data_IF_668882933614
#
_entry.id   IF_668882933614
#
_cell.length_a   1.000
_cell.length_b   1.000
_cell.length_c   1.000
_cell.angle_alpha   90.00
_cell.angle_beta   90.00
_cell.angle_gamma   90.00
#
_symmetry.space_group_name_H-M   'P 1'
#
loop_
_entity.id
_entity.type
_entity.pdbx_description
1 polymer ?
#
# COMPACT_ATOMS: atom_id res chain seq x y z
N UNK A 1 -4.83 -19.84 31.52
CA UNK A 1 -4.06 -21.20 30.35
C UNK A 1 -2.93 -20.70 30.29
N UNK A 2 -1.75 -21.12 29.61
CA UNK A 2 -1.05 -20.67 29.07
C UNK A 2 -1.58 -20.68 27.83
N UNK A 3 -1.12 -19.43 26.99
CA UNK A 3 -1.02 -19.29 25.38
C UNK A 3 -0.78 -20.48 24.61
N UNK A 4 -0.70 -21.37 24.11
CA UNK A 4 -0.17 -22.34 22.97
C UNK A 4 0.08 -21.29 21.93
N UNK A 5 1.75 -21.70 22.05
CA UNK A 5 2.88 -21.05 21.22
C UNK A 5 2.53 -20.91 19.70
N UNK A 6 1.75 -21.61 19.12
CA UNK A 6 1.46 -22.73 18.02
C UNK A 6 0.14 -21.87 16.82
N UNK A 7 0.16 -20.60 17.23
CA UNK A 7 -0.36 -19.49 16.05
C UNK A 7 0.28 -19.54 15.25
N UNK A 8 0.04 -19.72 14.17
CA UNK A 8 0.94 -19.64 12.89
C UNK A 8 0.98 -18.11 12.80
N UNK A 9 2.04 -17.32 13.12
CA UNK A 9 2.40 -15.87 13.09
C UNK A 9 2.58 -16.06 11.54
N UNK A 10 2.40 -14.99 10.61
CA UNK A 10 2.66 -15.13 9.56
C UNK A 10 4.00 -14.95 9.72
N UNK A 11 4.82 -15.47 8.17
CA UNK A 11 6.37 -15.52 8.27
C UNK A 11 7.22 -14.31 7.95
N UNK A 12 6.21 -13.20 7.55
CA UNK A 12 6.93 -11.82 6.72
C UNK A 12 5.78 -10.86 7.37
N UNK A 13 5.91 -9.61 7.00
CA UNK A 13 5.40 -8.48 7.19
C UNK A 13 5.23 -8.17 5.33
N UNK A 14 3.71 -8.42 5.59
CA UNK A 14 3.15 -8.19 3.86
C UNK A 14 2.19 -6.69 3.95
N UNK A 15 3.02 -5.60 3.24
CA UNK A 15 2.28 -4.44 2.88
C UNK A 15 1.95 -4.50 0.93
N UNK A 16 1.17 -3.30 1.24
CA UNK A 16 0.92 -3.27 -0.31
C UNK A 16 1.27 -2.81 -1.32
N UNK A 17 1.90 -3.58 -2.36
CA UNK A 17 2.84 -3.17 -3.43
C UNK A 17 2.31 -1.97 -3.68
N UNK A 18 3.35 -0.68 -3.20
CA UNK A 18 3.80 0.88 -3.85
C UNK A 18 4.85 0.81 -3.94
N UNK A 19 5.57 0.05 -4.57
CA UNK A 19 7.35 0.15 -3.85
C UNK A 19 7.94 -0.42 -5.25
N UNK A 20 7.45 -1.63 -6.20
CA UNK A 20 8.13 -2.54 -7.10
C UNK A 20 7.88 -1.60 -8.15
N UNK A 21 7.46 -1.13 -8.93
CA UNK A 21 7.05 -0.18 -9.98
C UNK A 21 8.19 1.34 -10.35
N UNK A 22 9.05 1.86 -10.72
CA UNK A 22 9.65 2.89 -10.92
C UNK A 22 8.41 3.83 -10.45
N UNK A 23 7.33 3.60 -11.71
CA UNK A 23 6.28 5.08 -11.19
C UNK A 23 5.70 4.91 -9.74
N UNK A 24 5.86 3.71 -9.09
CA UNK A 24 4.95 4.21 -7.75
C UNK A 24 5.45 5.57 -6.95
N UNK A 25 6.96 6.12 -7.42
CA UNK A 25 7.66 7.19 -6.98
C UNK A 25 6.70 8.07 -6.64
N UNK A 26 5.49 8.22 -7.48
CA UNK A 26 4.97 9.36 -7.62
C UNK A 26 3.84 8.91 -6.55
N UNK A 27 2.98 7.81 -6.50
CA UNK A 27 2.16 7.39 -5.36
C UNK A 27 2.57 7.78 -4.12
N UNK A 28 4.10 7.08 -3.91
CA UNK A 28 4.75 7.58 -2.81
C UNK A 28 4.91 9.21 -2.35
N UNK A 29 5.50 9.69 -3.34
CA UNK A 29 5.46 11.58 -3.02
C UNK A 29 4.01 11.88 -2.08
N UNK A 30 2.84 11.65 -3.17
CA UNK A 30 1.58 11.73 -2.63
C UNK A 30 1.58 11.31 -1.07
N UNK A 31 1.58 10.01 -0.69
CA UNK A 31 1.26 9.52 0.83
C UNK A 31 2.69 10.22 1.62
N UNK A 32 3.68 10.83 1.33
CA UNK A 32 4.43 11.87 2.07
C UNK A 32 3.86 13.11 1.93
N UNK A 33 3.23 13.36 1.43
CA UNK A 33 2.45 15.02 1.36
C UNK A 33 1.28 14.66 2.06
N UNK A 34 0.42 13.35 1.90
CA UNK A 34 -0.33 12.81 2.63
C UNK A 34 0.05 12.78 4.33
N UNK A 35 0.85 12.89 4.91
CA UNK A 35 1.48 12.08 6.24
C UNK A 35 1.61 13.66 6.70
N UNK A 36 2.07 14.76 6.17
CA UNK A 36 1.96 16.36 6.85
C UNK A 36 0.83 17.02 6.52
N UNK A 37 -0.29 17.07 5.80
CA UNK A 37 -1.34 17.55 5.66
C UNK A 37 -1.83 17.78 7.42
N UNK A 38 -2.48 18.87 7.68
CA UNK A 38 -2.73 19.28 8.79
C UNK A 38 -4.03 18.23 9.57
N UNK A 39 -4.66 17.77 8.15
CA UNK A 39 -6.02 16.64 8.43
C UNK A 39 -5.81 15.65 8.65
N UNK A 40 -4.62 14.73 8.12
CA UNK A 40 -4.34 12.85 8.25
C UNK A 40 -4.32 12.66 9.76
N UNK A 41 -4.12 13.31 10.73
CA UNK A 41 -3.69 12.68 11.72
C UNK A 41 -5.06 12.15 12.41
N UNK A 42 -5.10 11.11 12.78
CA UNK A 42 -5.82 10.66 13.98
C UNK A 42 -5.06 10.78 15.47
N UNK A 43 -5.80 11.32 16.37
CA UNK A 43 -5.36 11.61 17.55
C UNK A 43 -4.22 10.57 18.45
N UNK A 44 -3.16 11.06 18.86
CA UNK A 44 -2.57 9.99 19.86
C UNK A 44 -0.78 9.37 19.30
N UNK A 45 -0.71 9.19 17.93
CA UNK A 45 0.67 8.67 17.63
C UNK A 45 -0.11 8.90 15.92
N UNK A 46 0.83 9.90 15.26
CA UNK A 46 0.89 9.92 13.81
C UNK A 46 1.84 8.59 13.38
N UNK A 47 1.43 7.56 12.98
CA UNK A 47 2.14 6.41 11.47
C UNK A 47 2.52 6.97 10.41
N UNK A 48 3.97 7.55 10.38
CA UNK A 48 4.20 8.06 8.88
C UNK A 48 4.78 7.17 8.56
N UNK A 49 5.08 7.41 7.20
CA UNK A 49 6.22 6.02 6.07
C UNK A 49 7.32 5.72 6.27
N UNK A 50 7.85 6.69 6.94
CA UNK A 50 9.43 6.81 7.93
C UNK A 50 8.83 6.05 9.21
N UNK A 51 8.28 6.19 9.68
CA UNK A 51 8.33 5.67 11.14
C UNK A 51 7.77 4.10 10.95
N UNK A 52 7.37 4.21 9.31
CA UNK A 52 7.03 2.32 9.80
C UNK A 52 8.50 1.90 9.14
N UNK A 53 9.52 2.62 7.85
CA UNK A 53 10.57 2.47 7.66
C UNK A 53 11.55 2.06 8.76
N UNK A 54 11.51 3.18 10.41
CA UNK A 54 12.49 2.93 11.27
C UNK A 54 12.37 1.66 11.32
N UNK A 55 10.91 1.26 12.09
CA UNK A 55 10.37 -0.11 12.61
C UNK A 55 10.85 -1.40 11.94
N UNK A 56 10.69 -1.36 10.61
CA UNK A 56 11.09 -2.48 9.48
C UNK A 56 12.73 -2.49 9.68
N UNK A 57 13.28 -1.29 9.18
CA UNK A 57 14.92 -1.64 9.30
C UNK A 57 15.17 -2.11 11.20
N UNK A 58 15.00 -1.46 12.08
CA UNK A 58 15.33 -1.76 13.09
C UNK A 58 14.91 -3.16 13.66
N UNK A 59 14.18 -3.81 12.77
CA UNK A 59 13.52 -5.44 13.69
C UNK A 59 14.00 -6.52 12.42
N UNK A 60 15.07 -5.97 11.31
CA UNK A 60 15.38 -6.57 10.13
C UNK A 60 14.39 -7.51 9.73
N UNK A 61 13.24 -7.33 9.43
CA UNK A 61 12.27 -8.18 9.36
C UNK A 61 12.02 -8.31 7.54
N UNK A 62 12.01 -8.93 6.74
CA UNK A 62 11.67 -9.09 5.45
C UNK A 62 10.35 -8.70 4.84
N UNK A 63 10.12 -7.82 4.10
CA UNK A 63 8.71 -7.94 3.40
C UNK A 63 8.54 -8.53 2.18
N UNK A 64 7.82 -8.98 2.28
CA UNK A 64 6.28 -9.23 0.66
C UNK A 64 5.78 -7.77 0.11
N UNK A 65 5.83 -7.45 -0.81
CA UNK A 65 4.76 -6.39 -1.33
C UNK A 65 3.84 -7.18 -2.32
N UNK A 66 2.52 -7.00 -1.97
CA UNK A 66 1.37 -7.71 -2.83
C UNK A 66 0.68 -6.41 -3.35
N UNK A 67 0.10 -6.79 -4.57
CA UNK A 67 -0.71 -6.39 -5.55
C UNK A 67 -1.91 -7.57 -5.71
N UNK A 68 -2.31 -6.74 -6.75
CA UNK A 68 -3.98 -7.84 -6.88
C UNK A 68 -3.30 -9.38 -7.93
N UNK A 69 -3.62 -10.60 -7.53
CA UNK A 69 -3.00 -11.77 -8.12
C UNK A 69 -1.66 -11.81 -7.28
N UNK A 70 -1.03 -11.11 -6.41
CA UNK A 70 -0.16 -11.92 -5.43
C UNK A 70 -0.80 -12.96 -4.91
N UNK A 71 -0.07 -14.12 -4.70
CA UNK A 71 -0.25 -15.13 -3.81
C UNK A 71 0.36 -15.72 -2.68
N UNK A 72 0.28 -15.26 -1.15
CA UNK A 72 0.99 -15.42 0.08
C UNK A 72 0.47 -16.46 0.74
N UNK A 73 1.33 -17.12 1.89
CA UNK A 73 0.97 -17.54 2.80
C UNK A 73 0.93 -19.01 2.19
N UNK A 74 0.69 -19.80 1.16
CA UNK A 74 0.21 -20.86 0.42
C UNK A 74 -1.33 -20.80 0.78
N UNK A 75 -2.06 -19.66 0.69
CA UNK A 75 -3.48 -19.89 1.28
C UNK A 75 -4.23 -18.80 0.73
N UNK A 76 -4.07 -17.43 0.39
CA UNK A 76 -4.35 -15.75 0.47
C UNK A 76 -3.65 -15.30 -0.91
N UNK A 77 -5.16 -15.23 -1.55
CA UNK A 77 -4.44 -14.20 -2.77
C UNK A 77 -5.37 -12.66 -2.97
N UNK A 78 -4.17 -11.56 -3.16
CA UNK A 78 -4.21 -10.66 -2.86
C UNK A 78 -5.73 -10.27 -3.90
N UNK A 79 -6.45 -9.11 -3.69
CA UNK A 79 -7.53 -8.59 -4.43
C UNK A 79 -7.17 -7.40 -5.29
N UNK A 80 -6.51 -6.55 -4.18
CA UNK A 80 -5.98 -4.78 -4.42
C UNK A 80 -4.74 -4.73 -3.60
N UNK A 81 -3.99 -3.90 -3.71
CA UNK A 81 -3.98 -2.78 -5.23
C UNK A 81 -3.99 -3.57 -6.53
N UNK A 82 -4.57 -2.89 -7.22
CA UNK A 82 -4.47 -3.06 -8.76
C UNK A 82 -3.10 -1.53 -9.11
N UNK A 83 -2.05 -2.17 -9.69
CA UNK A 83 -0.96 -1.34 -9.94
C UNK A 83 -1.15 -0.29 -10.84
N UNK A 84 -1.86 -0.54 -12.08
CA UNK A 84 -2.15 0.13 -13.10
C UNK A 84 -3.42 0.94 -12.58
N UNK A 85 -4.55 0.84 -12.23
CA UNK A 85 -5.20 1.63 -11.39
C UNK A 85 -5.04 2.70 -10.74
N UNK A 86 -4.05 2.14 -9.12
CA UNK A 86 -3.44 3.04 -8.71
C UNK A 86 -2.76 4.34 -9.27
N UNK A 87 -1.78 3.56 -10.18
CA UNK A 87 -0.69 4.81 -11.40
C UNK A 87 -1.58 5.65 -11.99
N UNK A 88 -2.58 5.29 -12.88
CA UNK A 88 -3.58 6.62 -13.10
C UNK A 88 -4.27 7.37 -12.39
N UNK A 89 -5.10 6.69 -11.39
CA UNK A 89 -5.60 7.99 -10.03
C UNK A 89 -4.21 8.86 -9.34
N UNK A 90 -3.35 7.97 -9.75
CA UNK A 90 -2.07 9.16 -9.01
C UNK A 90 -1.65 10.05 -10.10
N UNK A 91 -1.68 10.01 -10.91
CA UNK A 91 -1.36 11.09 -12.40
C UNK A 91 -2.38 11.74 -12.33
N UNK A 92 -3.55 11.96 -12.56
CA UNK A 92 -4.49 12.91 -11.85
C UNK A 92 -4.42 14.05 -10.88
N UNK A 93 -4.05 13.24 -9.93
CA UNK A 93 -3.61 14.14 -8.46
C UNK A 93 -2.33 14.76 -8.63
N UNK A 94 -1.84 14.50 -9.19
CA UNK A 94 0.05 14.59 -9.88
C UNK A 94 0.14 15.92 -9.88
N UNK A 95 -0.57 15.53 -11.74
CA UNK A 95 -0.31 16.60 -12.70
C UNK A 95 -1.15 17.74 -12.28
N UNK A 96 -2.12 17.41 -11.32
CA UNK A 96 -2.54 18.72 -10.47
C UNK A 96 -2.02 19.97 -9.85
N UNK A 97 -1.03 18.88 -8.53
CA UNK A 97 -0.26 19.77 -7.76
C UNK A 97 1.10 20.08 -8.41
N UNK A 98 1.61 19.73 -9.64
CA UNK A 98 2.87 20.24 -10.09
C UNK A 98 2.75 21.40 -11.12
N UNK A 99 1.72 21.61 -11.69
CA UNK A 99 1.17 22.98 -12.38
C UNK A 99 2.37 23.97 -12.05
N UNK A 100 2.09 24.34 -10.42
CA UNK A 100 2.76 25.43 -10.10
C UNK A 100 3.48 25.30 -9.05
N UNK A 101 4.20 24.10 -8.64
CA UNK A 101 5.18 23.82 -7.37
C UNK A 101 6.20 22.76 -7.43
N UNK A 102 7.09 22.64 -9.23
CA UNK A 102 7.75 21.76 -9.93
C UNK A 102 8.72 21.50 -9.31
N UNK A 103 9.73 22.27 -8.32
CA UNK A 103 11.10 22.00 -7.91
C UNK A 103 10.70 20.97 -6.40
N UNK A 104 9.62 21.67 -5.70
CA UNK A 104 9.33 21.22 -4.58
C UNK A 104 8.61 19.86 -4.80
N UNK A 105 7.79 19.64 -5.68
CA UNK A 105 7.76 18.18 -6.22
C UNK A 105 8.42 17.52 -7.02
N UNK A 106 9.09 17.90 -7.71
CA UNK A 106 10.32 17.11 -7.86
C UNK A 106 11.36 16.89 -7.15
N UNK A 107 12.15 17.45 -5.92
CA UNK A 107 12.50 16.54 -4.67
C UNK A 107 12.13 15.92 -4.15
N UNK A 108 10.43 16.57 -3.49
CA UNK A 108 9.67 14.89 -3.33
C UNK A 108 9.50 14.15 -3.87
N UNK A 109 9.31 13.92 -5.19
CA UNK A 109 9.58 12.56 -6.16
C UNK A 109 11.10 11.83 -5.82
N UNK A 110 12.15 12.84 -5.79
CA UNK A 110 13.48 12.23 -5.44
C UNK A 110 13.61 11.93 -4.05
N UNK A 111 13.43 12.13 -2.82
CA UNK A 111 12.65 11.53 -1.76
C UNK A 111 12.10 10.41 -1.84
N UNK A 112 11.10 10.53 -2.43
CA UNK A 112 9.70 9.23 -2.55
C UNK A 112 10.80 8.02 -3.28
N UNK A 113 11.50 8.53 -4.25
CA UNK A 113 12.18 7.09 -5.08
C UNK A 113 13.41 7.12 -4.13
N UNK A 114 13.90 7.71 -2.88
CA UNK A 114 14.89 6.68 -2.51
C UNK A 114 14.05 6.06 -1.04
N UNK A 115 13.21 6.71 -0.58
CA UNK A 115 12.11 5.75 0.21
C UNK A 115 11.61 4.58 -0.78
N UNK A 116 11.48 4.45 -1.49
CA UNK A 116 11.08 2.95 -2.76
C UNK A 116 12.26 2.26 -2.25
N UNK A 117 13.51 2.43 -2.85
CA UNK A 117 14.82 1.67 -3.23
C UNK A 117 14.65 1.61 -1.35
N UNK A 118 14.76 2.16 -0.16
CA UNK A 118 14.83 1.72 0.86
C UNK A 118 13.63 0.44 1.39
N UNK A 119 12.62 0.44 0.61
CA UNK A 119 11.47 -0.62 0.98
C UNK A 119 11.87 -1.77 0.08
N UNK A 120 12.51 -1.61 -1.16
CA UNK A 120 12.95 -2.70 -1.74
C UNK A 120 13.94 -3.52 -1.69
N UNK A 121 14.64 -2.65 -0.59
CA UNK A 121 16.23 -3.23 -0.10
C UNK A 121 15.52 -4.46 1.08
N UNK A 122 14.30 -4.31 1.56
CA UNK A 122 13.71 -4.90 2.11
C UNK A 122 13.07 -6.44 1.91
N UNK A 123 12.60 -6.28 0.40
CA UNK A 123 12.53 -7.61 0.02
C UNK A 123 13.19 -8.57 -0.69
N UNK A 124 14.79 -8.17 -1.16
CA UNK A 124 15.36 -8.58 -1.51
C UNK A 124 16.10 -9.24 -0.18
N UNK A 125 16.62 -11.00 -0.39
CA UNK A 125 16.79 -11.62 -0.12
C UNK A 125 19.07 -11.40 -0.39
N UNK A 126 19.01 -10.58 1.32
CA UNK A 126 20.52 -10.20 1.38
C UNK A 126 21.24 -11.85 1.69
N UNK A 127 22.17 -12.00 0.88
CA UNK A 127 23.01 -13.57 1.31
C UNK A 127 23.60 -12.97 2.40
N UNK A 128 22.87 -13.99 3.42
CA UNK A 128 24.19 -13.84 4.80
C UNK A 128 25.25 -14.18 4.65
N UNK A 129 26.28 -13.71 5.01
CA UNK A 129 27.65 -13.46 4.63
C UNK A 129 28.11 -14.52 5.61
N UNK A 130 28.48 -15.94 5.22
CA UNK A 130 28.75 -16.98 5.36
C UNK A 130 30.46 -16.45 6.56
N UNK A 131 31.02 -16.81 7.45
CA UNK A 131 32.41 -16.65 7.51
C UNK A 131 33.04 -17.36 6.58
N UNK A 132 34.36 -16.34 6.36
CA UNK A 132 34.86 -16.76 5.69
C UNK A 132 35.99 -18.46 5.75
N UNK A 133 35.61 -19.42 5.14
CA UNK A 133 36.46 -20.36 4.82
C UNK A 133 37.08 -20.31 3.55
N UNK A 134 38.02 -20.54 3.39
CA UNK A 134 38.83 -20.70 1.94
C UNK A 134 39.42 -21.81 1.79
N UNK A 135 39.26 -22.22 0.43
CA UNK A 135 40.07 -22.80 -0.52
C UNK A 135 39.88 -22.51 -2.05
N UNK A 136 40.94 -22.48 -2.50
CA UNK A 136 41.29 -22.65 -4.17
C UNK A 136 41.42 -23.75 -4.61
N UNK A 137 40.86 -24.48 -6.02
CA UNK A 137 41.20 -23.95 -6.53
C UNK A 137 39.96 -24.63 -7.72
N UNK A 138 40.19 -24.72 -9.25
CA UNK A 138 40.90 -24.40 -10.20
C UNK A 138 40.05 -23.84 -11.57
N UNK A 139 41.19 -23.42 -12.86
CA UNK A 139 40.44 -23.33 -14.18
C UNK A 139 39.34 -24.73 -14.78
N UNK A 140 38.39 -23.78 -16.22
CA UNK A 140 38.64 -24.16 -17.43
C UNK A 140 38.24 -23.31 -17.93
N UNK A 141 38.79 -22.56 -18.85
CA UNK A 141 38.48 -22.05 -20.01
C UNK A 141 37.52 -22.44 -21.59
N UNK A 142 36.79 -21.97 -22.08
CA UNK A 142 35.94 -21.73 -23.69
C UNK A 142 35.31 -20.41 -24.00
N UNK A 143 36.49 -19.98 -25.04
CA UNK A 143 35.48 -19.05 -25.72
C UNK A 143 35.32 -19.13 -27.02
N UNK A 144 34.28 -18.63 -27.46
CA UNK A 144 33.44 -18.51 -28.69
C UNK A 144 33.04 -17.29 -28.73
N UNK A 145 33.22 -16.19 -29.82
CA UNK A 145 33.20 -15.14 -30.48
C UNK A 145 31.79 -15.44 -31.28
N UNK A 146 30.42 -14.60 -31.76
CA UNK A 146 30.00 -14.30 -32.81
C UNK A 146 29.54 -12.57 -33.01
N UNK A 147 29.99 -11.56 -33.59
CA UNK A 147 29.28 -10.64 -34.79
C UNK A 147 28.41 -9.90 -33.91
N UNK A 148 28.32 -8.31 -34.21
CA UNK A 148 27.12 -7.46 -34.64
C UNK A 148 26.93 -7.44 -35.62
N UNK A 149 25.40 -6.72 -35.38
CA UNK A 149 25.02 -6.17 -36.47
C UNK A 149 24.07 -4.97 -36.12
N UNK A 150 24.62 -3.95 -36.16
CA UNK A 150 23.90 -2.48 -36.56
C UNK A 150 22.67 -2.25 -38.04
N UNK A 151 21.72 -1.94 -37.78
CA UNK A 151 21.14 -1.05 -38.76
C UNK A 151 20.20 -0.29 -38.45
N UNK A 152 20.61 0.97 -38.29
CA UNK A 152 19.75 2.34 -39.07
C UNK A 152 18.31 2.70 -38.64
N UNK A 153 18.56 4.16 -37.76
CA UNK A 153 17.24 4.82 -38.01
C UNK A 153 16.37 5.09 -39.55
N UNK A 154 15.03 5.33 -39.75
CA UNK A 154 14.51 6.30 -39.86
C UNK A 154 12.96 6.24 -39.00
N UNK A 155 12.65 7.14 -38.97
CA UNK A 155 12.52 8.97 -39.08
C UNK A 155 11.53 9.14 -39.67
N UNK A 156 10.00 9.53 -39.50
CA UNK A 156 9.36 11.23 -39.52
C UNK A 156 8.36 11.46 -38.48
N UNK A 157 8.36 12.70 -38.17
CA UNK A 157 7.26 13.48 -37.21
C UNK A 157 6.84 14.30 -38.08
N UNK A 158 5.73 14.85 -37.79
CA UNK A 158 4.76 15.94 -38.04
C UNK A 158 2.93 15.86 -37.60
N UNK A 159 2.62 17.37 -37.78
CA UNK A 159 2.34 18.10 -36.30
C UNK A 159 1.25 17.89 -35.93
N UNK A 160 0.39 18.69 -34.61
CA UNK A 160 -0.54 19.10 -34.40
C UNK A 160 -0.89 19.22 -33.00
N UNK A 161 -1.25 20.51 -32.59
CA UNK A 161 -2.37 20.58 -31.01
C UNK A 161 -1.54 21.34 -30.10
N UNK A 162 -1.43 22.44 -29.99
CA UNK A 162 -0.72 23.33 -28.78
C UNK A 162 -1.34 23.26 -27.47
N UNK A 163 -0.90 22.63 -26.49
CA UNK A 163 -1.42 23.16 -24.87
C UNK A 163 -0.64 22.20 -23.93
N UNK A 164 0.38 22.97 -24.01
CA UNK A 164 1.47 22.83 -22.78
C UNK A 164 1.26 22.30 -21.25
N UNK A 165 0.87 21.87 -21.49
CA UNK A 165 0.26 20.12 -19.65
C UNK A 165 1.60 19.41 -19.42
N UNK A 166 1.92 20.44 -18.51
CA UNK A 166 3.36 19.45 -17.48
C UNK A 166 2.80 18.71 -17.23
N UNK A 167 3.16 17.30 -17.60
CA UNK A 167 2.60 16.01 -17.05
C UNK A 167 4.08 15.19 -16.41
N UNK A 168 3.46 14.11 -15.70
CA UNK A 168 4.69 12.82 -15.07
C UNK A 168 5.46 12.77 -15.96
N UNK A 169 5.49 12.25 -17.24
CA UNK A 169 6.46 11.93 -18.51
C UNK A 169 7.57 13.59 -18.58
N UNK A 170 6.86 14.64 -18.93
CA UNK A 170 8.30 15.58 -18.68
C UNK A 170 8.84 15.78 -17.46
N UNK A 171 8.73 15.20 -16.09
CA UNK A 171 9.15 14.83 -15.27
C UNK A 171 10.63 13.76 -14.89
N UNK A 172 9.71 12.60 -15.75
CA UNK A 172 11.05 11.62 -16.29
C UNK A 172 12.12 12.33 -16.90
N UNK A 173 11.91 13.02 -18.64
CA UNK A 173 12.67 13.66 -19.03
C UNK A 173 13.45 14.69 -18.03
N UNK A 174 13.10 15.36 -17.39
CA UNK A 174 14.00 15.87 -16.50
C UNK A 174 14.42 15.15 -15.35
N UNK A 175 14.23 14.09 -14.81
CA UNK A 175 14.61 13.61 -13.95
C UNK A 175 15.73 12.42 -14.92
N UNK A 176 15.66 12.00 -16.04
CA UNK A 176 16.95 11.83 -16.72
C UNK A 176 17.77 12.59 -17.09
N UNK A 177 17.58 13.58 -17.58
CA UNK A 177 18.36 15.12 -18.29
C UNK A 177 19.16 15.69 -17.13
N UNK A 178 18.40 15.68 -15.85
CA UNK A 178 19.77 15.92 -14.41
C UNK A 178 20.09 14.99 -14.09
N UNK A 179 20.41 13.24 -14.47
CA UNK A 179 21.29 12.78 -14.46
C UNK A 179 22.54 12.87 -15.09
N UNK A 180 22.75 13.91 -15.55
CA UNK A 180 23.71 14.67 -15.93
C UNK A 180 25.25 14.95 -15.08
N UNK A 181 26.16 14.12 -15.62
CA UNK A 181 27.52 13.65 -15.24
C UNK A 181 27.37 13.82 -13.35
N UNK A 182 27.49 12.41 -12.82
CA UNK A 182 28.76 12.06 -11.86
C UNK A 182 30.27 12.16 -13.04
N UNK A 183 31.31 12.69 -12.67
CA UNK A 183 32.42 12.86 -13.60
C UNK A 183 32.90 11.22 -13.21
N UNK A 184 33.70 10.43 -14.15
CA UNK A 184 34.61 9.34 -13.99
C UNK A 184 35.31 9.16 -13.33
N UNK A 185 34.89 8.71 -11.95
CA UNK A 185 35.82 7.94 -10.80
C UNK A 185 35.25 6.55 -10.65
N UNK A 186 35.85 5.46 -11.19
CA UNK A 186 35.34 4.60 -11.13
C UNK A 186 35.58 4.04 -9.61
N UNK A 187 34.74 4.24 -8.58
CA UNK A 187 34.02 3.51 -7.21
C UNK A 187 33.87 1.87 -7.99
N UNK A 188 34.57 1.23 -6.98
CA UNK A 188 34.20 -0.16 -7.24
C UNK A 188 32.47 -0.65 -6.65
N UNK A 189 31.65 -1.21 -7.03
CA UNK A 189 30.57 -1.86 -6.76
C UNK A 189 30.09 -1.60 -5.78
N UNK A 190 31.49 -2.35 -4.61
CA UNK A 190 31.31 -2.49 -3.33
C UNK A 190 31.61 -1.04 -2.61
N UNK A 191 31.57 0.11 -3.02
CA UNK A 191 31.71 1.02 -2.51
C UNK A 191 30.58 1.76 -3.12
N UNK A 192 30.38 1.57 -3.81
CA UNK A 192 28.65 2.20 -4.41
C UNK A 192 27.49 1.77 -4.23
N UNK A 193 27.49 0.59 -3.72
CA UNK A 193 26.59 -0.37 -2.92
C UNK A 193 26.73 0.43 -1.24
N UNK A 194 27.87 0.28 -0.85
CA UNK A 194 28.25 1.28 0.36
C UNK A 194 27.73 2.45 0.94
N UNK A 195 27.53 2.67 -0.26
CA UNK A 195 27.24 4.22 -0.79
C UNK A 195 25.55 4.14 -0.79
N UNK A 196 25.15 4.07 -1.15
CA UNK A 196 23.50 3.36 -2.14
C UNK A 196 23.26 2.99 -0.24
N UNK A 197 23.67 1.82 -0.01
CA UNK A 197 23.26 1.46 1.59
C UNK A 197 23.39 2.89 2.88
N UNK A 198 24.15 3.68 2.32
CA UNK A 198 24.64 5.12 3.37
C UNK A 198 23.69 5.94 3.28
N UNK A 199 23.47 5.87 1.98
CA UNK A 199 21.95 7.30 1.56
C UNK A 199 21.24 6.22 1.93
N UNK A 200 20.27 5.28 1.93
CA UNK A 200 18.80 4.99 2.46
C UNK A 200 19.21 4.33 3.88
N UNK A 201 18.87 5.60 4.75
CA UNK A 201 18.47 5.19 6.24
C UNK A 201 17.62 6.30 6.41
N UNK A 202 16.49 5.72 7.19
CA UNK A 202 14.61 6.20 7.66
C UNK A 202 15.64 7.58 8.10
N UNK A 203 16.56 7.92 8.91
CA UNK A 203 16.51 8.74 9.90
C UNK A 203 17.54 10.59 8.35
N UNK A 204 18.07 9.34 7.43
CA UNK A 204 18.51 10.85 6.80
C UNK A 204 17.37 11.04 5.67
N UNK A 205 16.60 10.17 5.00
CA UNK A 205 15.36 10.52 4.59
C UNK A 205 14.39 11.21 4.90
N UNK A 206 13.90 11.30 6.42
CA UNK A 206 13.28 11.92 7.35
C UNK A 206 13.90 13.31 6.97
N UNK A 207 15.03 13.34 7.39
CA UNK A 207 15.58 14.75 7.99
C UNK A 207 15.95 15.52 6.45
N UNK A 208 16.03 14.75 5.06
CA UNK A 208 15.94 15.34 4.09
C UNK A 208 14.89 16.13 3.85
N UNK A 209 13.88 15.03 3.87
CA UNK A 209 11.92 15.60 4.07
C UNK A 209 11.50 17.10 4.68
N UNK A 210 12.49 16.90 6.11
CA UNK A 210 12.18 17.91 6.96
C UNK A 210 12.72 19.60 6.52
N UNK A 211 14.01 18.71 6.08
CA UNK A 211 14.60 20.61 5.24
C UNK A 211 13.72 21.10 3.97
N UNK A 212 13.36 19.85 3.24
CA UNK A 212 12.28 20.00 1.93
C UNK A 212 11.06 21.05 2.95
N UNK A 213 10.48 20.38 3.28
CA UNK A 213 9.37 20.93 4.44
C UNK A 213 9.38 22.63 5.09
N UNK A 214 11.03 22.95 5.24
CA UNK A 214 11.31 24.44 5.83
C UNK A 214 11.00 25.40 4.79
N UNK A 215 11.29 24.98 3.32
CA UNK A 215 11.31 25.68 2.10
C UNK A 215 9.65 26.24 1.94
N UNK A 216 10.20 27.85 1.23
CA UNK A 216 8.49 28.51 1.36
C UNK A 216 7.87 28.11 -0.11
N UNK A 217 8.56 27.45 -1.22
CA UNK A 217 8.10 26.72 -2.07
C UNK A 217 6.97 25.48 -2.04
N UNK A 218 7.36 24.44 -0.53
CA UNK A 218 6.85 23.39 -0.14
C UNK A 218 5.86 23.75 0.79
N UNK A 219 5.85 25.00 1.47
CA UNK A 219 4.73 25.39 2.34
C UNK A 219 3.59 26.08 1.73
N UNK A 220 3.79 26.37 0.17
CA UNK A 220 3.24 26.96 -0.83
C UNK A 220 2.13 25.77 -1.56
N UNK A 221 3.01 24.43 -2.13
CA UNK A 221 2.29 23.32 -2.14
C UNK A 221 1.51 22.53 -1.44
N UNK A 222 1.84 22.69 -0.11
CA UNK A 222 0.94 22.29 1.42
C UNK A 222 -0.38 22.67 1.34
N UNK A 223 0.01 24.37 0.79
CA UNK A 223 -1.17 24.48 1.27
C UNK A 223 -2.61 24.73 -0.09
N UNK A 224 -1.59 24.40 -1.05
CA UNK A 224 -2.50 24.38 -2.45
C UNK A 224 -2.99 22.50 -2.04
N UNK A 225 -2.24 21.43 -1.81
CA UNK A 225 -2.77 20.47 -1.22
C UNK A 225 -4.04 20.36 -0.43
N UNK A 226 -4.07 21.24 0.90
CA UNK A 226 -5.18 21.44 1.52
C UNK A 226 -6.17 21.63 1.32
N UNK A 227 -6.07 22.51 0.34
CA UNK A 227 -7.33 22.98 -0.64
C UNK A 227 -8.06 21.82 -1.07
N UNK A 228 -7.08 21.13 -2.25
CA UNK A 228 -7.63 19.97 -2.83
C UNK A 228 -7.61 18.43 -1.61
N UNK A 229 -7.72 18.66 -0.13
CA UNK A 229 -7.15 17.99 0.72
C UNK A 229 -8.21 16.93 1.20
N UNK A 230 -9.18 16.81 0.06
CA UNK A 230 -10.33 15.11 0.19
C UNK A 230 -9.46 13.96 -0.68
N UNK A 231 -8.57 14.86 -1.27
CA UNK A 231 -8.26 13.57 -2.26
C UNK A 231 -6.91 12.86 -1.72
N UNK A 232 -5.82 13.51 -1.56
CA UNK A 232 -4.58 12.97 -0.86
C UNK A 232 -4.79 12.40 0.82
N UNK A 233 -6.02 12.57 1.05
CA UNK A 233 -6.19 12.01 2.36
C UNK A 233 -7.01 10.55 2.85
N UNK A 234 -7.96 10.40 0.93
CA UNK A 234 -8.31 9.08 0.95
C UNK A 234 -6.89 8.59 0.10
N UNK A 235 -5.69 8.61 -0.57
CA UNK A 235 -4.98 7.87 -0.71
C UNK A 235 -4.19 6.63 -0.19
N UNK A 236 -4.48 6.86 1.00
CA UNK A 236 -4.20 6.09 1.93
C UNK A 236 -4.68 4.26 1.85
N UNK A 237 -6.82 5.21 1.73
CA UNK A 237 -7.22 3.98 1.50
C UNK A 237 -6.99 3.76 0.02
N UNK A 238 -6.60 3.79 -1.08
CA UNK A 238 -6.84 3.66 -2.56
C UNK A 238 -5.50 2.55 -2.43
N UNK A 239 -4.72 2.57 -1.93
CA UNK A 239 -3.44 1.88 -1.62
C UNK A 239 -3.86 0.47 -0.27
N UNK A 240 -5.16 0.67 0.18
CA UNK A 240 -5.45 -0.64 0.89
C UNK A 240 -5.41 -2.03 0.09
N UNK A 241 -4.46 -2.63 1.15
CA UNK A 241 -4.71 -4.14 1.02
C UNK A 241 -6.13 -4.57 1.38
N UNK A 242 -6.70 -5.64 0.42
CA UNK A 242 -7.38 -6.90 0.17
C UNK A 242 -6.95 -7.60 -0.27
N UNK A 243 -7.52 -9.11 0.39
CA UNK A 243 -7.43 -10.61 -0.05
C UNK A 243 -8.19 -11.34 0.52
N UNK A 244 -7.95 -12.69 0.31
CA UNK A 244 -9.24 -13.68 0.22
C UNK A 244 -8.45 -14.87 0.69
N UNK A 245 -8.89 -16.26 0.73
CA UNK A 245 -8.70 -17.67 0.38
C UNK A 245 -8.10 -17.89 -1.31
N UNK A 246 -6.89 -18.07 -1.38
CA UNK A 246 -6.70 -18.78 -2.79
C UNK A 246 -7.91 -19.76 -3.73
N UNK A 247 -7.93 -20.83 -2.54
CA UNK A 247 -9.09 -21.92 -3.24
C UNK A 247 -10.32 -21.65 -2.38
N UNK A 248 -11.27 -21.91 -2.91
CA UNK A 248 -12.73 -21.73 -2.56
C UNK A 248 -13.04 -22.69 -1.77
N UNK A 249 -13.78 -22.99 -0.61
CA UNK A 249 -14.58 -23.69 0.48
C UNK A 249 -15.00 -23.42 1.23
N UNK A 250 -15.38 -23.80 2.43
CA UNK A 250 -16.28 -23.89 3.90
C UNK A 250 -16.16 -22.68 4.51
N UNK A 251 -14.85 -22.75 4.54
CA UNK A 251 -14.13 -21.40 5.54
C UNK A 251 -13.70 -20.16 4.70
N UNK A 252 -14.07 -19.68 3.58
CA UNK A 252 -13.91 -18.49 3.27
C UNK A 252 -13.32 -17.59 3.78
N UNK A 253 -12.35 -16.54 4.16
CA UNK A 253 -12.04 -15.14 4.76
C UNK A 253 -12.53 -13.89 3.29
N UNK A 254 -12.84 -13.28 3.18
CA UNK A 254 -12.49 -12.07 3.23
C UNK A 254 -11.95 -10.53 4.01
N UNK A 255 -10.77 -10.11 3.98
CA UNK A 255 -10.31 -9.22 4.20
C UNK A 255 -10.26 -7.57 3.66
N UNK A 256 -10.71 -6.92 3.51
CA UNK A 256 -11.05 -5.57 2.91
C UNK A 256 -10.32 -4.60 3.23
N UNK A 257 -9.73 -4.65 4.30
CA UNK A 257 -8.72 -3.44 4.97
C UNK A 257 -9.77 -2.11 4.53
N UNK A 258 -9.65 -1.04 4.43
CA UNK A 258 -9.97 0.13 4.27
C UNK A 258 -10.16 0.57 2.46
N UNK A 259 -10.79 -0.30 1.83
CA UNK A 259 -10.99 0.05 0.61
C UNK A 259 -11.75 -0.04 0.19
N UNK A 260 -11.68 1.46 -0.67
CA UNK A 260 -13.17 1.97 -1.36
C UNK A 260 -14.22 1.40 -2.14
N UNK A 261 -15.75 2.06 -1.95
CA UNK A 261 -16.77 1.29 -2.92
C UNK A 261 -16.53 1.27 -4.36
N UNK A 262 -15.66 2.14 -4.59
CA UNK A 262 -15.14 1.80 -6.02
C UNK A 262 -14.83 0.66 -6.56
N UNK A 263 -13.32 0.27 -5.84
CA UNK A 263 -12.69 -0.53 -5.96
C UNK A 263 -12.99 -2.18 -5.02
N UNK A 264 -13.96 -2.05 -4.41
CA UNK A 264 -15.32 -3.38 -4.19
C UNK A 264 -15.85 -3.49 -5.26
N UNK A 265 -16.68 -2.27 -5.91
CA UNK A 265 -17.52 -2.84 -7.50
C UNK A 265 -16.40 -3.83 -8.56
N UNK A 266 -15.35 -2.72 -8.24
CA UNK A 266 -14.46 -3.66 -9.47
C UNK A 266 -13.73 -4.66 -9.05
N UNK A 267 -13.51 -5.21 -8.10
CA UNK A 267 -12.92 -6.61 -7.28
C UNK A 267 -14.23 -7.52 -7.53
N UNK A 268 -15.80 -7.02 -7.09
CA UNK A 268 -16.58 -7.65 -7.13
C UNK A 268 -17.26 -8.11 -8.32
N UNK A 269 -17.50 -7.31 -9.76
CA UNK A 269 -17.47 -7.47 -10.93
C UNK A 269 -16.03 -7.74 -12.00
N UNK A 270 -15.22 -8.59 -10.98
CA UNK A 270 -14.44 -9.20 -11.57
C UNK A 270 -13.63 -8.71 -12.76
N UNK A 271 -13.81 -7.11 -13.36
CA UNK A 271 -13.05 -6.19 -13.97
C UNK A 271 -12.28 -6.87 -14.68
N UNK A 272 -10.93 -7.32 -14.60
CA UNK A 272 -10.23 -7.75 -15.19
C UNK A 272 -10.11 -9.26 -15.95
N UNK A 273 -11.46 -9.52 -15.37
CA UNK A 273 -11.55 -11.40 -15.21
C UNK A 273 -10.15 -12.45 -14.65
N UNK A 274 -9.77 -12.02 -14.09
CA UNK A 274 -8.68 -13.12 -13.53
C UNK A 274 -9.22 -13.58 -12.01
N UNK A 275 -9.93 -12.84 -11.08
CA UNK A 275 -9.44 -13.20 -9.90
C UNK A 275 -11.11 -13.13 -9.09
N UNK A 276 -12.18 -13.59 -9.15
CA UNK A 276 -13.81 -13.26 -8.85
C UNK A 276 -13.58 -13.65 -7.57
N UNK A 277 -13.98 -12.39 -6.71
CA UNK A 277 -14.62 -13.43 -5.53
C UNK A 277 -15.45 -14.67 -5.19
N UNK A 278 -15.12 -15.54 -4.52
CA UNK A 278 -16.17 -16.77 -4.01
C UNK A 278 -17.40 -16.58 -3.68
N UNK A 279 -18.47 -17.23 -4.00
CA UNK A 279 -20.14 -17.43 -3.80
C UNK A 279 -19.94 -16.96 -2.50
N UNK A 280 -19.40 -17.17 -1.20
CA UNK A 280 -19.52 -17.62 0.03
C UNK A 280 -18.59 -16.95 0.86
N UNK A 281 -19.21 -16.61 1.49
CA UNK A 281 -17.93 -16.16 2.51
C UNK A 281 -17.97 -16.58 4.40
N UNK A 282 -17.71 -17.67 4.79
CA UNK A 282 -17.58 -18.06 6.18
C UNK A 282 -17.74 -16.46 6.93
N UNK A 283 -16.18 -15.77 7.07
CA UNK A 283 -16.28 -14.57 7.61
C UNK A 283 -15.95 -13.31 6.67
N UNK A 284 -16.18 -12.17 6.42
CA UNK A 284 -16.08 -10.87 6.07
C UNK A 284 -15.26 -9.74 7.14
N UNK A 285 -14.57 -9.66 7.06
CA UNK A 285 -13.95 -8.35 7.95
C UNK A 285 -14.29 -6.94 6.86
N UNK A 286 -15.43 -6.32 7.48
CA UNK A 286 -15.81 -5.29 6.61
C UNK A 286 -14.92 -3.87 6.61
N UNK A 287 -15.41 -2.82 5.55
CA UNK A 287 -13.96 -1.86 5.12
C UNK A 287 -14.25 -0.82 6.05
N UNK A 288 -13.48 -0.43 5.85
CA UNK A 288 -12.54 1.27 7.38
C UNK A 288 -14.05 1.37 8.08
N UNK A 289 -14.06 0.00 9.22
CA UNK A 289 -14.72 0.20 10.76
C UNK A 289 -15.82 0.20 10.01
N UNK A 290 -16.55 -0.43 8.92
CA UNK A 290 -17.87 -0.16 8.54
C UNK A 290 -18.63 1.00 8.50
N UNK A 291 -17.42 2.31 8.24
CA UNK A 291 -18.40 3.14 8.45
C UNK A 291 -19.21 3.78 6.70
N UNK A 292 -20.44 4.84 6.82
CA UNK A 292 -21.54 4.84 5.75
C UNK A 292 -20.45 5.21 4.21
N UNK A 293 -19.52 6.08 4.12
CA UNK A 293 -18.32 6.43 3.28
C UNK A 293 -18.06 5.12 2.80
N UNK A 294 -17.96 4.22 3.59
CA UNK A 294 -17.22 2.86 2.72
C UNK A 294 -18.26 1.44 2.94
N UNK A 295 -19.51 1.76 2.50
CA UNK A 295 -20.78 0.67 2.60
C UNK A 295 -20.46 -0.06 1.14
N UNK A 296 -20.54 -1.10 1.40
CA UNK A 296 -20.89 -2.30 0.21
C UNK A 296 -21.87 -3.19 0.58
N UNK A 297 -22.44 -3.61 -0.11
CA UNK A 297 -23.31 -4.68 -0.50
C UNK A 297 -22.87 -6.06 -0.11
N UNK A 298 -23.20 -6.74 0.41
CA UNK A 298 -21.91 -8.26 0.36
C UNK A 298 -23.08 -9.10 0.64
N UNK A 299 -24.10 -8.91 0.31
CA UNK A 299 -25.55 -10.34 0.33
C UNK A 299 -25.20 -11.02 -0.78
N UNK A 300 -24.59 -10.43 -2.31
CA UNK A 300 -24.82 -11.60 -2.78
C UNK A 300 -23.56 -12.71 -3.03
N UNK A 301 -22.54 -12.48 -1.55
CA UNK A 301 -21.49 -13.38 -1.44
C UNK A 301 -22.15 -14.08 0.20
N UNK A 302 -23.42 -14.12 0.22
CA UNK A 302 -23.70 -15.51 0.98
C UNK A 302 -23.16 -14.76 2.18
N UNK A 303 -22.66 -14.27 3.00
CA UNK A 303 -21.76 -14.27 4.24
C UNK A 303 -22.08 -14.69 5.43
N UNK A 304 -21.73 -15.86 6.11
CA UNK A 304 -22.22 -15.81 7.42
C UNK A 304 -21.45 -15.13 8.06
N UNK A 305 -20.54 -14.93 8.70
CA UNK A 305 -20.10 -13.71 9.61
C UNK A 305 -19.71 -12.51 8.86
N UNK A 306 -19.57 -11.16 9.50
CA UNK A 306 -19.51 -9.71 9.38
C UNK A 306 -18.63 -9.31 10.17
N UNK A 307 -16.87 -9.09 10.35
CA UNK A 307 -16.21 -8.55 11.55
C UNK A 307 -16.30 -7.19 11.19
N UNK A 308 -16.55 -6.10 12.11
CA UNK A 308 -16.71 -4.81 12.34
C UNK A 308 -15.60 -4.47 13.26
N UNK A 309 -14.51 -4.18 13.11
CA UNK A 309 -13.31 -3.49 13.93
C UNK A 309 -13.76 -2.03 13.99
N UNK A 310 -14.02 -1.48 15.14
CA UNK A 310 -14.83 -0.38 15.23
C UNK A 310 -14.55 0.20 16.20
N UNK A 311 -13.93 -0.34 17.60
CA UNK A 311 -14.10 0.79 18.74
C UNK A 311 -12.72 1.28 19.26
N UNK A 312 -11.59 1.16 18.55
CA UNK A 312 -10.35 1.53 18.89
C UNK A 312 -10.46 2.81 17.82
N UNK A 313 -11.06 2.83 16.63
CA UNK A 313 -11.85 4.00 15.82
C UNK A 313 -12.72 4.87 16.46
N UNK A 314 -13.59 4.78 17.16
CA UNK A 314 -14.55 5.64 17.65
C UNK A 314 -13.91 6.02 19.09
N UNK A 315 -13.17 5.33 19.66
CA UNK A 315 -13.33 5.81 21.36
C UNK A 315 -11.97 6.63 20.89
N UNK A 316 -10.60 6.67 20.64
CA UNK A 316 -9.74 8.10 19.69
C UNK A 316 -10.35 9.40 19.05
N UNK A 317 -12.34 9.16 18.65
CA UNK A 317 -12.30 10.35 18.08
C UNK A 317 -12.91 11.41 19.07
N UNK A 318 -12.35 12.63 19.34
CA UNK A 318 -12.63 14.09 19.60
C UNK A 318 -13.96 14.09 19.50
N UNK A 319 -14.50 13.34 18.98
CA UNK A 319 -16.15 14.28 18.54
C UNK A 319 -17.19 13.19 18.89
N UNK A 320 -16.60 11.85 19.06
CA UNK A 320 -17.87 10.98 18.68
C UNK A 320 -18.63 10.69 17.66
N UNK A 321 -18.60 11.30 16.28
CA UNK A 321 -19.08 11.71 15.59
C UNK A 321 -19.91 10.69 14.64
N UNK A 322 -21.13 11.11 13.97
CA UNK A 322 -22.20 10.05 13.51
C UNK A 322 -21.24 9.64 11.91
N UNK A 323 -20.65 10.18 11.71
CA UNK A 323 -19.93 9.96 10.22
C UNK A 323 -18.35 9.03 10.52
N UNK A 324 -18.46 8.53 11.85
CA UNK A 324 -17.16 7.48 12.45
C UNK A 324 -18.18 6.06 12.96
N UNK A 325 -19.17 6.51 12.88
CA UNK A 325 -20.45 5.29 13.07
C UNK A 325 -20.39 3.74 12.54
N UNK A 326 -20.41 2.73 12.79
CA UNK A 326 -21.16 2.02 11.89
C UNK A 326 -22.23 2.24 10.97
N UNK A 327 -22.36 2.10 9.90
CA UNK A 327 -23.16 2.22 9.08
C UNK A 327 -24.76 1.50 9.72
N UNK A 328 -25.87 1.76 9.43
CA UNK A 328 -26.90 1.62 9.66
C UNK A 328 -27.57 0.26 8.69
N UNK A 329 -26.52 0.88 7.39
CA UNK A 329 -27.04 -0.17 5.93
C UNK A 329 -26.48 -1.72 6.56
N UNK A 330 -25.13 -1.40 7.12
CA UNK A 330 -24.15 -3.13 7.43
C UNK A 330 -25.54 -3.23 8.50
N UNK A 331 -25.97 -2.60 9.79
CA UNK A 331 -26.81 -3.36 10.39
C UNK A 331 -28.09 -3.37 9.86
N UNK A 332 -28.51 -3.03 8.46
CA UNK A 332 -29.48 -3.47 8.09
C UNK A 332 -29.78 -4.82 7.54
N UNK A 333 -28.12 -5.48 7.16
CA UNK A 333 -28.27 -6.98 6.50
C UNK A 333 -28.77 -7.88 7.69
N UNK A 334 -29.26 -7.81 8.45
CA UNK A 334 -30.23 -8.66 9.16
C UNK A 334 -31.21 -9.54 8.62
N UNK A 335 -31.59 -9.20 7.03
CA UNK A 335 -32.62 -9.72 6.05
C UNK A 335 -31.93 -10.92 5.25
N UNK A 336 -30.28 -10.96 5.50
CA UNK A 336 -29.38 -11.76 4.94
C UNK A 336 -30.07 -13.26 6.11
N UNK A 337 -30.24 -14.37 6.21
CA UNK A 337 -30.72 -15.37 6.56
C UNK A 337 -29.48 -15.64 6.90
N UNK A 338 -29.31 -16.32 8.69
CA UNK A 338 -28.23 -16.80 8.85
C UNK A 338 -26.79 -16.13 8.93
N UNK A 339 -27.06 -15.20 8.94
CA UNK A 339 -26.10 -13.77 8.67
C UNK A 339 -25.59 -13.50 10.25
N UNK A 340 -24.53 -13.30 10.80
CA UNK A 340 -24.25 -12.78 12.18
C UNK A 340 -23.28 -11.33 12.20
N UNK A 341 -23.46 -10.77 12.80
CA UNK A 341 -22.39 -9.55 12.95
C UNK A 341 -21.99 -9.27 14.30
N UNK A 342 -20.29 -8.98 13.88
CA UNK A 342 -19.89 -8.83 15.14
C UNK A 342 -19.49 -7.59 14.94
N UNK A 343 -19.02 -6.82 16.16
CA UNK A 343 -18.35 -5.34 16.43
C UNK A 343 -17.88 -5.19 18.14
N UNK A 344 -16.88 -4.80 17.84
CA UNK A 344 -15.92 -4.31 19.01
C UNK A 344 -16.14 -3.51 19.89
N UNK A 345 -17.05 -2.40 19.49
CA UNK A 345 -17.64 -1.84 20.39
C UNK A 345 -19.07 -1.15 20.15
N UNK A 346 -20.41 -1.77 21.25
CA UNK A 346 -21.71 -1.26 20.26
C UNK A 346 -22.12 0.15 20.80
N UNK A 347 -21.06 1.16 21.28
CA UNK A 347 -21.74 2.31 21.41
C UNK A 347 -21.69 3.40 20.24
N UNK A 348 -20.93 2.25 19.08
CA UNK A 348 -20.46 2.94 17.41
C UNK A 348 -21.46 2.61 16.79
N UNK A 349 -22.40 1.42 17.09
CA UNK A 349 -23.35 0.95 16.26
C UNK A 349 -24.95 1.56 16.59
N UNK A 350 -25.33 2.30 15.31
CA UNK A 350 -26.67 2.82 15.17
C UNK A 350 -27.89 2.03 15.64
N UNK A 351 -27.74 0.44 15.00
CA UNK A 351 -28.53 -0.51 14.80
C UNK A 351 -28.49 -1.31 15.79
N UNK A 352 -28.16 -0.71 17.54
CA UNK A 352 -28.65 -1.68 18.42
C UNK A 352 -29.61 -2.69 18.61
N UNK A 353 -30.96 -2.27 18.01
CA UNK A 353 -32.35 -2.55 18.81
C UNK A 353 -32.23 -4.08 17.67
N UNK A 354 -31.86 -4.11 16.45
CA UNK A 354 -32.29 -6.00 16.22
C UNK A 354 -31.50 -7.11 15.51
N UNK A 355 -30.17 -6.98 16.39
CA UNK A 355 -29.56 -8.14 15.79
C UNK A 355 -28.08 -8.21 16.44
N UNK A 356 -27.54 -7.22 16.14
CA UNK A 356 -26.01 -7.13 16.27
C UNK A 356 -25.63 -8.20 17.92
N UNK A 357 -24.43 -8.68 17.39
CA UNK A 357 -23.56 -9.70 18.11
C UNK A 357 -22.63 -8.87 19.20
N UNK A 358 -23.11 -7.86 19.88
CA UNK A 358 -21.56 -6.66 20.21
C UNK A 358 -21.05 -6.93 21.39
N UNK A 359 -20.63 -8.17 21.49
CA UNK A 359 -20.00 -8.48 22.82
C UNK A 359 -19.55 -10.63 22.51
N UNK A 360 -19.61 -10.78 21.57
CA UNK A 360 -18.19 -11.87 21.45
C UNK A 360 -16.94 -11.09 20.03
N UNK A 361 -16.14 -11.07 21.24
CA UNK A 361 -15.06 -10.67 21.07
C UNK A 361 -13.91 -11.33 20.14
N UNK A 362 -14.24 -12.69 19.75
CA UNK A 362 -13.62 -13.40 19.26
C UNK A 362 -14.74 -14.38 18.05
N UNK A 363 -14.37 -14.57 17.05
CA UNK A 363 -14.79 -14.97 15.85
C UNK A 363 -14.52 -16.49 15.91
N UNK A 364 -14.46 -17.56 15.90
CA UNK A 364 -13.75 -18.70 16.37
C UNK A 364 -14.45 -19.85 15.28
N UNK A 365 -13.41 -19.96 14.41
CA UNK A 365 -14.34 -21.08 13.48
C UNK A 365 -14.37 -22.25 14.13
N UNK A 366 -15.45 -22.79 13.62
CA UNK A 366 -16.07 -24.76 14.00
C UNK A 366 -14.86 -26.03 13.85
N UNK A 367 -13.90 -25.12 13.25
CA UNK A 367 -12.51 -26.63 13.11
C UNK A 367 -12.34 -26.44 14.76
N UNK A 368 -12.32 -25.32 15.50
CA UNK A 368 -11.39 -25.30 16.56
C UNK A 368 -12.33 -26.06 17.84
N UNK A 369 -13.66 -26.21 17.63
CA UNK A 369 -14.58 -26.95 18.98
C UNK A 369 -14.01 -28.80 18.56
N UNK A 370 -13.54 -29.03 17.65
CA UNK A 370 -12.93 -30.52 17.53
C UNK A 370 -12.15 -30.80 19.26
N UNK A 371 -11.53 -29.58 19.62
CA UNK A 371 -10.57 -30.50 20.36
C UNK A 371 -10.86 -29.85 22.03
N UNK A 372 -11.74 -29.36 22.32
CA UNK A 372 -12.48 -28.81 23.55
C UNK A 372 -13.41 -29.90 24.19
#
# INVERSE_FOLDING_TARGET
MRYRRDAYEFEKIYLPDVFSGPEMKYTLALLLLADVTKKASLPGRRVSLFALAEALCARRVKIDLLSRGSEFEGKYTALWPDLSEVSRETEDVFNSLIENHENAMTELVNIAEEVRQLFLSMTEETPEAEPKSASLSEASLVKEDTEESERSLTGQTEPGGENEGYTQEKLELIMEDTGAADEDTAETPEEAEKERARRLKPEKLEKKFRELQATEEFQALLESAEKQGHFLRQFRHKISLAFQNTGDGELNLLFTGDVQPQYMRMIAENYDGRIPLHEHYWCIKVPHHGTESHFFDFSSFSPENMMIPNGAYYDNSKKKSKNQRTSMQYGGLFYINDAHMYCSNCDCCDSYENGCSCREYDVISPSYYKDI
#
